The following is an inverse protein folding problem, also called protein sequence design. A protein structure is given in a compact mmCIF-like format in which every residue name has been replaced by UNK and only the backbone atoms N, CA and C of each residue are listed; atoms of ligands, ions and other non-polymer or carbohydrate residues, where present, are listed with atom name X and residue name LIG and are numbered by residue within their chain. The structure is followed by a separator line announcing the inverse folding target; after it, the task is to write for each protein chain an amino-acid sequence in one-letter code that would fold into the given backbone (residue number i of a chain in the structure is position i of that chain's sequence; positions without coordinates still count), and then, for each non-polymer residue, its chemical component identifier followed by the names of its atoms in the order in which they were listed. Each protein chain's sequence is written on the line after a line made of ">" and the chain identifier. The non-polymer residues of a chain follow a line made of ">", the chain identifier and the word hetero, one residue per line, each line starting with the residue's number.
data_IF_706534527750
#
_entry.id   IF_706534527750
#
_cell.length_a   1.000
_cell.length_b   1.000
_cell.length_c   1.000
_cell.angle_alpha   90.00
_cell.angle_beta   90.00
_cell.angle_gamma   90.00
#
_symmetry.space_group_name_H-M   'P 1'
#
loop_
_entity.id
_entity.type
_entity.pdbx_description
1 polymer ?
2 water ?
#
# COMPACT_ATOMS: atom_id res chain seq x y z
N UNK A 6 12.58 9.66 -24.94
CA UNK A 6 11.70 8.51 -25.28
C UNK A 6 12.21 7.18 -24.72
N UNK A 7 13.49 6.90 -24.91
CA UNK A 7 14.03 5.65 -24.40
C UNK A 7 13.93 5.72 -22.89
N UNK A 8 13.05 4.92 -22.31
CA UNK A 8 12.91 4.90 -20.87
C UNK A 8 13.36 3.55 -20.39
N UNK A 9 14.67 3.42 -20.24
CA UNK A 9 15.28 2.20 -19.77
C UNK A 9 14.90 0.96 -20.56
N UNK A 10 14.70 1.13 -21.86
CA UNK A 10 14.36 0.00 -22.71
C UNK A 10 12.94 -0.07 -23.24
N UNK A 11 12.22 1.05 -23.17
CA UNK A 11 10.85 1.10 -23.65
C UNK A 11 10.33 2.51 -23.83
N UNK A 12 9.37 2.67 -24.74
CA UNK A 12 8.77 3.98 -24.97
C UNK A 12 7.45 4.06 -24.20
N UNK A 13 7.31 5.15 -23.45
CA UNK A 13 6.13 5.41 -22.62
C UNK A 13 5.56 6.76 -23.03
N UNK A 14 4.57 6.76 -23.95
CA UNK A 14 3.90 7.96 -24.45
C UNK A 14 3.50 8.99 -23.40
N UNK A 15 3.18 8.54 -22.19
CA UNK A 15 2.78 9.49 -21.16
C UNK A 15 4.01 10.13 -20.53
N UNK A 17 6.96 10.50 -21.92
CA UNK A 17 7.54 11.37 -22.93
C UNK A 17 6.79 12.70 -22.90
N UNK A 18 5.52 12.65 -22.53
CA UNK A 18 4.67 13.83 -22.47
C UNK A 18 4.99 14.73 -21.28
N UNK A 19 5.46 14.12 -20.19
CA UNK A 19 5.80 14.87 -18.98
C UNK A 19 7.15 15.55 -19.10
N UNK A 20 7.89 15.22 -20.16
CA UNK A 20 9.20 15.81 -20.34
C UNK A 20 10.13 15.37 -19.22
N UNK A 21 10.19 14.06 -18.97
CA UNK A 21 11.05 13.54 -17.92
C UNK A 21 12.25 12.85 -18.54
N UNK A 22 13.39 12.91 -17.86
CA UNK A 22 14.62 12.31 -18.39
C UNK A 22 15.20 11.18 -17.52
N UNK A 23 15.41 10.00 -18.12
CA UNK A 23 15.98 8.83 -17.44
C UNK A 23 17.45 9.07 -17.18
N UNK A 24 17.89 8.89 -15.93
CA UNK A 24 19.26 9.17 -15.55
C UNK A 24 20.11 7.95 -15.16
N UNK A 25 19.45 6.86 -14.77
CA UNK A 25 20.15 5.64 -14.35
C UNK A 25 19.17 4.54 -13.97
N UNK A 26 19.65 3.31 -14.07
CA UNK A 26 18.88 2.12 -13.72
C UNK A 26 19.81 0.93 -13.71
N UNK A 27 19.92 0.28 -12.56
CA UNK A 27 20.79 -0.88 -12.46
C UNK A 27 21.20 -1.09 -11.04
N UNK A 28 21.55 -2.32 -10.70
CA UNK A 28 21.97 -2.67 -9.35
C UNK A 28 20.98 -2.29 -8.26
N UNK A 29 19.69 -2.48 -8.53
CA UNK A 29 18.67 -2.17 -7.55
C UNK A 29 18.38 -0.72 -7.22
N UNK A 30 18.78 0.22 -8.08
CA UNK A 30 18.50 1.63 -7.84
C UNK A 30 18.14 2.26 -9.16
N UNK A 31 17.67 3.49 -9.13
CA UNK A 31 17.32 4.18 -10.37
C UNK A 31 17.30 5.70 -10.18
N UNK A 32 17.46 6.44 -11.27
CA UNK A 32 17.45 7.89 -11.18
C UNK A 32 16.72 8.46 -12.38
N UNK A 33 15.96 9.51 -12.12
CA UNK A 33 15.21 10.17 -13.17
C UNK A 33 15.21 11.66 -12.84
N UNK A 34 14.86 12.49 -13.81
CA UNK A 34 14.86 13.94 -13.58
C UNK A 34 13.67 14.64 -14.19
N UNK A 35 13.06 15.56 -13.44
CA UNK A 35 11.91 16.29 -13.94
C UNK A 35 12.15 17.77 -14.18
N UNK A 36 12.58 18.12 -15.41
CA UNK A 36 12.84 19.52 -15.72
C UNK A 36 11.55 20.36 -15.58
N UNK A 37 11.67 21.51 -14.93
CA UNK A 37 10.53 22.38 -14.71
C UNK A 37 9.79 22.75 -15.99
N UNK A 38 8.46 22.86 -15.88
CA UNK A 38 7.61 23.21 -16.99
C UNK A 38 6.37 23.83 -16.36
N UNK A 39 5.62 24.58 -17.14
CA UNK A 39 4.41 25.22 -16.63
C UNK A 39 3.20 24.33 -16.89
N UNK A 40 3.37 23.37 -17.80
CA UNK A 40 2.34 22.41 -18.17
C UNK A 40 2.14 21.50 -16.97
N UNK A 41 3.20 21.35 -16.20
CA UNK A 41 3.22 20.46 -15.06
C UNK A 41 2.91 21.00 -13.67
N UNK A 42 2.36 22.21 -13.58
CA UNK A 42 2.08 22.81 -12.28
C UNK A 42 0.66 22.73 -11.70
N UNK A 43 0.62 22.94 -10.38
CA UNK A 43 -0.58 22.93 -9.58
C UNK A 43 -1.29 24.26 -9.80
N UNK A 44 -2.20 24.60 -8.90
CA UNK A 44 -2.92 25.86 -8.97
C UNK A 44 -2.17 26.81 -8.06
N UNK A 45 -1.44 26.25 -7.09
CA UNK A 45 -0.64 27.04 -6.17
C UNK A 45 0.71 27.30 -6.84
N UNK A 46 0.77 27.03 -8.14
CA UNK A 46 1.99 27.24 -8.89
C UNK A 46 3.02 26.14 -8.73
N UNK A 47 2.86 25.33 -7.68
CA UNK A 47 3.78 24.22 -7.38
C UNK A 47 3.61 23.09 -8.40
N UNK A 48 4.61 22.22 -8.48
CA UNK A 48 4.52 21.09 -9.39
C UNK A 48 3.41 20.20 -8.83
N UNK A 49 2.45 19.83 -9.67
CA UNK A 49 1.31 18.98 -9.25
C UNK A 49 1.74 17.62 -8.72
N UNK A 50 1.24 17.26 -7.54
CA UNK A 50 1.58 16.00 -6.91
C UNK A 50 1.38 14.78 -7.80
N UNK A 51 0.51 14.93 -8.79
CA UNK A 51 0.27 13.84 -9.71
C UNK A 51 1.48 13.73 -10.61
N UNK A 52 2.07 14.88 -10.93
CA UNK A 52 3.27 14.88 -11.77
C UNK A 52 4.31 14.09 -11.02
N UNK A 53 4.32 14.26 -9.70
CA UNK A 53 5.28 13.58 -8.84
C UNK A 53 5.10 12.07 -8.80
N UNK A 55 3.59 10.26 -10.90
CA UNK A 55 3.79 9.70 -12.25
C UNK A 55 5.26 9.41 -12.47
N UNK A 56 6.11 10.36 -12.12
CA UNK A 56 7.53 10.18 -12.30
C UNK A 56 8.05 9.19 -11.26
N UNK A 57 7.42 9.18 -10.08
CA UNK A 57 7.83 8.26 -9.03
C UNK A 57 7.45 6.83 -9.40
N UNK A 58 6.30 6.68 -10.07
CA UNK A 58 5.84 5.36 -10.47
C UNK A 58 6.85 4.81 -11.47
N UNK A 59 7.12 5.62 -12.48
CA UNK A 59 8.08 5.29 -13.52
C UNK A 59 9.42 4.83 -12.95
N UNK A 60 9.98 5.64 -12.05
CA UNK A 60 11.28 5.37 -11.45
C UNK A 60 11.36 4.24 -10.42
N UNK A 61 10.27 3.94 -9.75
CA UNK A 61 10.28 2.87 -8.77
C UNK A 61 10.41 1.54 -9.51
N UNK A 62 9.68 1.40 -10.60
CA UNK A 62 9.76 0.17 -11.36
C UNK A 62 11.15 -0.03 -11.96
N UNK A 63 11.75 1.06 -12.40
CA UNK A 63 13.07 1.01 -13.01
C UNK A 63 14.12 0.41 -12.09
N UNK A 64 13.96 0.54 -10.78
CA UNK A 64 14.94 -0.02 -9.85
C UNK A 64 14.88 -1.54 -9.82
N UNK A 65 13.84 -2.10 -10.45
CA UNK A 65 13.68 -3.54 -10.49
C UNK A 65 14.19 -4.02 -11.85
N UNK A 66 13.62 -3.50 -12.93
CA UNK A 66 14.03 -3.95 -14.26
C UNK A 66 15.20 -3.24 -14.95
N UNK A 67 16.30 -3.14 -14.23
CA UNK A 67 17.52 -2.53 -14.74
C UNK A 67 18.52 -3.64 -14.53
N UNK A 68 18.24 -4.42 -13.47
CA UNK A 68 19.04 -5.58 -13.11
C UNK A 68 18.55 -6.62 -14.10
N UNK A 69 17.43 -6.30 -14.76
CA UNK A 69 16.86 -7.19 -15.78
C UNK A 69 15.77 -6.59 -16.67
N UNK A 70 16.15 -5.99 -17.80
CA UNK A 70 15.17 -5.41 -18.73
C UNK A 70 14.42 -6.55 -19.43
N UNK A 71 14.72 -7.77 -18.98
CA UNK A 71 14.10 -8.98 -19.53
C UNK A 71 12.75 -9.21 -18.91
N UNK A 72 12.55 -8.66 -17.72
CA UNK A 72 11.32 -8.85 -16.96
C UNK A 72 10.30 -7.72 -17.05
N UNK A 73 9.06 -8.05 -16.71
CA UNK A 73 8.01 -7.06 -16.74
C UNK A 73 7.65 -6.71 -15.30
N UNK A 74 7.32 -5.46 -15.04
CA UNK A 74 6.92 -5.08 -13.69
C UNK A 74 5.63 -4.27 -13.78
N UNK A 75 4.65 -4.65 -12.98
CA UNK A 75 3.39 -3.93 -12.96
C UNK A 75 3.21 -3.46 -11.54
N UNK A 76 2.77 -2.21 -11.38
CA UNK A 76 2.56 -1.64 -10.05
C UNK A 76 1.29 -2.27 -9.45
N UNK A 77 1.38 -2.73 -8.22
CA UNK A 77 0.22 -3.32 -7.53
C UNK A 77 -0.44 -2.20 -6.72
N UNK A 78 0.33 -1.59 -5.84
CA UNK A 78 -0.14 -0.48 -5.01
C UNK A 78 1.03 0.47 -4.73
N UNK A 80 2.13 4.12 -2.25
CA UNK A 80 1.86 5.07 -1.18
C UNK A 80 2.81 6.28 -1.34
N UNK A 81 2.25 7.47 -1.39
CA UNK A 81 3.04 8.67 -1.57
C UNK A 81 2.79 9.72 -0.48
N UNK A 82 3.89 10.21 0.08
CA UNK A 82 3.84 11.23 1.12
C UNK A 82 4.28 12.56 0.51
N UNK A 83 3.55 13.62 0.87
CA UNK A 83 3.85 14.95 0.35
C UNK A 83 4.39 15.82 1.47
N UNK A 85 6.94 18.66 0.95
CA UNK A 85 7.23 20.02 0.58
C UNK A 85 6.83 20.32 -0.84
N UNK A 86 6.29 21.52 -1.07
CA UNK A 86 5.88 21.90 -2.42
C UNK A 86 7.06 21.71 -3.36
N UNK A 87 6.80 21.18 -4.54
CA UNK A 87 7.87 20.96 -5.50
C UNK A 87 7.99 22.09 -6.50
N UNK A 88 9.22 22.56 -6.71
CA UNK A 88 9.47 23.66 -7.64
C UNK A 88 10.81 23.52 -8.33
N UNK A 89 10.91 24.00 -9.56
CA UNK A 89 12.16 23.91 -10.30
C UNK A 89 12.45 22.46 -10.67
N UNK A 90 13.65 22.21 -11.18
CA UNK A 90 14.05 20.86 -11.56
C UNK A 90 14.07 19.95 -10.33
N UNK A 91 13.60 18.73 -10.49
CA UNK A 91 13.58 17.76 -9.40
C UNK A 91 14.28 16.49 -9.85
N UNK A 92 14.92 15.80 -8.90
CA UNK A 92 15.62 14.57 -9.22
C UNK A 92 14.93 13.47 -8.44
N UNK A 93 14.69 12.34 -9.10
CA UNK A 93 14.02 11.20 -8.48
C UNK A 93 14.93 9.99 -8.39
N UNK A 94 15.06 9.45 -7.19
CA UNK A 94 15.91 8.30 -6.97
C UNK A 94 15.22 7.21 -6.16
N UNK A 95 15.27 5.98 -6.67
CA UNK A 95 14.62 4.85 -6.03
C UNK A 95 15.58 3.71 -5.73
N UNK A 96 15.14 2.79 -4.89
CA UNK A 96 15.93 1.61 -4.52
C UNK A 96 14.97 0.45 -4.27
N UNK A 97 15.37 -0.76 -4.67
CA UNK A 97 14.53 -1.93 -4.48
C UNK A 97 14.87 -2.44 -3.09
N UNK A 98 13.84 -2.67 -2.27
CA UNK A 98 14.04 -3.15 -0.91
C UNK A 98 14.07 -4.67 -0.80
N UNK A 99 13.37 -5.31 -1.72
CA UNK A 99 13.29 -6.77 -1.76
C UNK A 99 12.76 -7.23 -3.10
N UNK A 100 13.27 -8.35 -3.56
CA UNK A 100 12.83 -8.90 -4.83
C UNK A 100 12.53 -10.37 -4.66
N UNK A 101 11.30 -10.77 -4.98
CA UNK A 101 10.93 -12.16 -4.85
C UNK A 101 10.79 -12.70 -6.25
N UNK A 102 10.27 -13.91 -6.38
CA UNK A 102 10.10 -14.49 -7.70
C UNK A 102 8.95 -13.79 -8.38
N UNK A 103 7.97 -13.38 -7.59
CA UNK A 103 6.78 -12.73 -8.11
C UNK A 103 6.51 -11.30 -7.64
N UNK A 104 6.89 -11.00 -6.39
CA UNK A 104 6.65 -9.68 -5.77
C UNK A 104 7.89 -8.83 -5.47
N UNK A 105 7.84 -7.55 -5.84
CA UNK A 105 8.96 -6.63 -5.60
C UNK A 105 8.53 -5.41 -4.78
N UNK A 106 9.36 -5.01 -3.83
CA UNK A 106 9.09 -3.85 -2.98
C UNK A 106 10.08 -2.73 -3.28
N UNK A 107 9.58 -1.51 -3.45
CA UNK A 107 10.45 -0.38 -3.75
C UNK A 107 10.08 0.88 -2.99
N UNK A 108 11.05 1.77 -2.86
CA UNK A 108 10.82 3.05 -2.20
C UNK A 108 11.64 4.11 -2.94
N UNK A 109 11.37 5.37 -2.66
CA UNK A 109 12.09 6.42 -3.35
C UNK A 109 11.74 7.79 -2.84
N UNK A 110 12.37 8.80 -3.43
CA UNK A 110 12.15 10.18 -3.00
C UNK A 110 12.44 11.19 -4.12
N UNK A 111 11.82 12.36 -4.00
CA UNK A 111 12.01 13.43 -4.94
C UNK A 111 12.62 14.59 -4.17
N UNK A 112 13.64 15.23 -4.74
CA UNK A 112 14.29 16.34 -4.07
C UNK A 112 14.45 17.49 -5.04
N UNK A 113 14.44 18.71 -4.51
CA UNK A 113 14.61 19.90 -5.34
C UNK A 113 16.08 20.25 -5.47
N UNK A 114 16.38 21.25 -6.28
CA UNK A 114 17.75 21.70 -6.49
C UNK A 114 18.44 21.96 -5.17
N UNK A 115 17.67 22.34 -4.15
CA UNK A 115 18.19 22.64 -2.82
C UNK A 115 18.38 21.38 -1.96
N UNK A 116 18.09 20.22 -2.55
CA UNK A 116 18.25 18.95 -1.85
C UNK A 116 17.22 18.63 -0.77
N UNK A 117 16.14 19.39 -0.71
CA UNK A 117 15.12 19.16 0.30
C UNK A 117 14.09 18.13 -0.18
N UNK A 118 13.62 17.30 0.75
CA UNK A 118 12.64 16.26 0.44
C UNK A 118 11.29 16.84 0.03
N UNK A 119 10.90 16.55 -1.21
CA UNK A 119 9.63 17.01 -1.77
C UNK A 119 8.56 15.96 -1.44
N UNK A 120 8.82 14.71 -1.82
CA UNK A 120 7.90 13.62 -1.56
C UNK A 120 8.64 12.29 -1.48
N UNK A 121 8.08 11.34 -0.74
CA UNK A 121 8.66 10.01 -0.60
C UNK A 121 7.54 9.02 -0.89
N UNK A 122 7.87 7.91 -1.54
CA UNK A 122 6.87 6.90 -1.89
C UNK A 122 7.34 5.47 -1.79
N UNK A 123 6.41 4.57 -1.52
CA UNK A 123 6.75 3.15 -1.48
C UNK A 123 5.79 2.50 -2.47
N UNK A 124 6.18 1.37 -3.03
CA UNK A 124 5.34 0.67 -4.00
C UNK A 124 5.57 -0.84 -4.00
N UNK A 125 4.54 -1.56 -4.42
CA UNK A 125 4.63 -3.00 -4.49
C UNK A 125 4.48 -3.32 -5.96
N UNK A 126 5.21 -4.31 -6.44
CA UNK A 126 5.15 -4.63 -7.86
C UNK A 126 4.96 -6.09 -8.21
N UNK A 127 4.33 -6.32 -9.36
CA UNK A 127 4.15 -7.67 -9.88
C UNK A 127 5.29 -7.80 -10.90
N UNK A 128 6.15 -8.80 -10.77
CA UNK A 128 7.17 -8.94 -11.79
C UNK A 128 6.62 -10.00 -12.71
N UNK A 129 6.34 -9.56 -13.95
CA UNK A 129 5.75 -10.40 -14.98
C UNK A 129 6.64 -11.47 -15.62
N UNK A 130 7.01 -12.48 -14.83
CA UNK A 130 7.78 -13.62 -15.32
C UNK A 130 8.06 -14.66 -14.26
N UNK B 6 -9.09 -21.62 20.24
CA UNK B 6 -10.19 -20.86 19.58
C UNK B 6 -10.17 -21.04 18.07
N UNK B 7 -11.35 -21.01 17.45
CA UNK B 7 -11.40 -21.15 16.01
C UNK B 7 -11.63 -19.82 15.32
N UNK B 8 -10.65 -19.38 14.54
CA UNK B 8 -10.78 -18.13 13.82
C UNK B 8 -10.93 -18.40 12.33
N UNK B 9 -12.17 -18.57 11.90
CA UNK B 9 -12.48 -18.81 10.50
C UNK B 9 -11.88 -20.08 9.89
N UNK B 10 -11.56 -21.05 10.75
CA UNK B 10 -11.00 -22.30 10.30
C UNK B 10 -9.51 -22.38 10.54
N UNK B 11 -9.00 -21.52 11.43
CA UNK B 11 -7.58 -21.48 11.73
C UNK B 11 -7.30 -21.07 13.18
N UNK B 12 -6.23 -21.62 13.73
CA UNK B 12 -5.81 -21.29 15.09
C UNK B 12 -4.87 -20.09 14.95
N UNK B 13 -5.00 -19.12 15.85
CA UNK B 13 -4.14 -17.94 15.83
C UNK B 13 -3.93 -17.40 17.24
N UNK B 14 -2.80 -17.76 17.87
CA UNK B 14 -2.40 -17.37 19.23
C UNK B 14 -2.56 -15.88 19.55
N UNK B 15 -2.17 -15.02 18.61
CA UNK B 15 -2.26 -13.60 18.84
C UNK B 15 -3.69 -13.09 18.83
N UNK B 17 -6.19 -14.79 19.78
CA UNK B 17 -6.78 -15.35 20.99
C UNK B 17 -6.38 -14.46 22.15
N UNK B 18 -5.21 -13.84 22.06
CA UNK B 18 -4.76 -12.95 23.12
C UNK B 18 -5.60 -11.69 23.09
N UNK B 19 -5.93 -11.24 21.89
CA UNK B 19 -6.72 -10.03 21.72
C UNK B 19 -8.20 -10.25 22.03
N UNK B 20 -8.60 -11.52 22.13
CA UNK B 20 -10.00 -11.80 22.43
C UNK B 20 -11.00 -11.44 21.35
N UNK B 21 -10.55 -11.21 20.13
CA UNK B 21 -11.45 -10.87 19.04
C UNK B 21 -12.39 -12.04 18.81
N UNK B 22 -13.61 -11.74 18.35
CA UNK B 22 -14.61 -12.76 18.11
C UNK B 22 -15.07 -12.80 16.66
N UNK B 23 -14.83 -13.92 15.98
CA UNK B 23 -15.22 -14.09 14.56
C UNK B 23 -16.72 -14.30 14.49
N UNK B 24 -17.40 -13.50 13.67
CA UNK B 24 -18.85 -13.60 13.56
C UNK B 24 -19.34 -14.15 12.24
N UNK B 25 -18.75 -13.67 11.15
CA UNK B 25 -19.16 -14.11 9.83
C UNK B 25 -18.06 -14.00 8.78
N UNK B 26 -18.28 -14.63 7.64
CA UNK B 26 -17.35 -14.59 6.52
C UNK B 26 -17.95 -15.38 5.36
N UNK B 27 -17.93 -14.80 4.17
CA UNK B 27 -18.48 -15.47 3.02
C UNK B 27 -19.11 -14.50 2.06
N UNK B 28 -19.04 -14.82 0.77
CA UNK B 28 -19.60 -13.99 -0.29
C UNK B 28 -18.78 -12.72 -0.39
N UNK B 29 -17.47 -12.86 -0.21
CA UNK B 29 -16.54 -11.74 -0.29
C UNK B 29 -16.47 -10.76 0.87
N UNK B 30 -17.06 -11.12 2.01
CA UNK B 30 -17.07 -10.24 3.18
C UNK B 30 -16.70 -11.04 4.42
N UNK B 31 -16.45 -10.34 5.52
CA UNK B 31 -16.18 -10.99 6.80
C UNK B 31 -16.48 -9.99 7.91
N UNK B 32 -16.87 -10.49 9.08
CA UNK B 32 -17.19 -9.61 10.18
C UNK B 32 -16.58 -10.13 11.47
N UNK B 33 -15.89 -9.25 12.18
CA UNK B 33 -15.28 -9.61 13.43
C UNK B 33 -15.71 -8.61 14.51
N UNK B 34 -15.62 -9.01 15.77
CA UNK B 34 -16.01 -8.13 16.84
C UNK B 34 -14.91 -8.11 17.88
N UNK B 35 -14.56 -6.91 18.32
CA UNK B 35 -13.54 -6.73 19.31
C UNK B 35 -14.16 -6.23 20.60
N UNK B 36 -14.22 -7.11 21.63
CA UNK B 36 -14.78 -6.77 22.95
C UNK B 36 -13.82 -5.81 23.63
N UNK B 37 -14.33 -4.97 24.52
CA UNK B 37 -13.48 -4.01 25.21
C UNK B 37 -12.73 -4.67 26.36
N UNK B 38 -11.47 -4.27 26.55
CA UNK B 38 -10.64 -4.80 27.61
C UNK B 38 -9.61 -3.71 27.90
N UNK B 39 -9.30 -3.49 29.18
CA UNK B 39 -8.35 -2.46 29.55
C UNK B 39 -6.94 -2.78 29.08
N UNK B 40 -6.74 -4.04 28.71
CA UNK B 40 -5.45 -4.55 28.23
C UNK B 40 -5.03 -3.94 26.90
N UNK B 41 -6.02 -3.79 26.01
CA UNK B 41 -5.80 -3.32 24.65
C UNK B 41 -5.80 -1.80 24.43
N UNK B 42 -5.65 -1.07 25.51
CA UNK B 42 -5.72 0.38 25.46
C UNK B 42 -4.49 1.27 25.16
N UNK B 43 -4.80 2.49 24.74
CA UNK B 43 -3.88 3.56 24.36
C UNK B 43 -3.26 4.25 25.56
N UNK B 44 -2.44 5.27 25.30
CA UNK B 44 -1.83 6.04 26.38
C UNK B 44 -2.89 7.05 26.83
N UNK B 45 -3.92 7.23 26.00
CA UNK B 45 -5.02 8.14 26.29
C UNK B 45 -6.27 7.35 26.68
N UNK B 46 -6.13 6.04 26.85
CA UNK B 46 -7.26 5.22 27.23
C UNK B 46 -8.13 4.80 26.05
N UNK B 47 -7.66 5.06 24.83
CA UNK B 47 -8.41 4.67 23.63
C UNK B 47 -7.89 3.30 23.17
N UNK B 48 -8.64 2.61 22.32
CA UNK B 48 -8.15 1.32 21.85
C UNK B 48 -6.97 1.64 20.93
N UNK B 49 -5.82 1.05 21.26
CA UNK B 49 -4.57 1.26 20.52
C UNK B 49 -4.71 0.98 19.02
N UNK B 50 -4.08 1.81 18.19
CA UNK B 50 -4.16 1.63 16.76
C UNK B 50 -3.60 0.29 16.31
N UNK B 51 -2.60 -0.19 17.05
CA UNK B 51 -1.97 -1.45 16.72
C UNK B 51 -2.99 -2.55 16.85
N UNK B 52 -3.82 -2.44 17.88
CA UNK B 52 -4.88 -3.39 18.16
C UNK B 52 -5.89 -3.44 17.00
N UNK B 53 -6.16 -2.27 16.44
CA UNK B 53 -7.12 -2.12 15.35
C UNK B 53 -6.56 -2.68 14.05
N UNK B 55 -4.47 -5.07 13.92
CA UNK B 55 -4.36 -6.49 14.12
C UNK B 55 -5.65 -7.20 13.72
N UNK B 56 -6.75 -6.78 14.32
CA UNK B 56 -8.04 -7.40 14.03
C UNK B 56 -8.48 -7.10 12.62
N UNK B 57 -8.08 -5.95 12.11
CA UNK B 57 -8.45 -5.57 10.75
C UNK B 57 -7.73 -6.48 9.74
N UNK B 58 -6.49 -6.84 10.07
CA UNK B 58 -5.66 -7.69 9.24
C UNK B 58 -6.33 -9.05 9.15
N UNK B 59 -6.69 -9.58 10.32
CA UNK B 59 -7.39 -10.84 10.42
C UNK B 59 -8.62 -10.80 9.51
N UNK B 60 -9.53 -9.88 9.80
CA UNK B 60 -10.79 -9.71 9.07
C UNK B 60 -10.67 -9.47 7.57
N UNK B 61 -9.70 -8.66 7.21
CA UNK B 61 -9.44 -8.35 5.81
C UNK B 61 -9.16 -9.66 5.04
N UNK B 62 -8.27 -10.49 5.58
CA UNK B 62 -7.93 -11.75 4.95
C UNK B 62 -9.10 -12.71 4.91
N UNK B 63 -9.85 -12.78 6.01
CA UNK B 63 -11.01 -13.66 6.13
C UNK B 63 -12.06 -13.41 5.05
N UNK B 64 -12.04 -12.23 4.44
CA UNK B 64 -13.00 -11.89 3.39
C UNK B 64 -12.58 -12.57 2.08
N UNK B 65 -11.39 -13.15 2.07
CA UNK B 65 -10.89 -13.85 0.90
C UNK B 65 -11.18 -15.34 1.14
N UNK B 66 -10.56 -15.91 2.17
CA UNK B 66 -10.76 -17.33 2.48
C UNK B 66 -12.02 -17.61 3.31
N UNK B 67 -13.15 -17.20 2.75
CA UNK B 67 -14.47 -17.40 3.36
C UNK B 67 -15.32 -17.90 2.21
N UNK B 68 -14.91 -17.50 1.01
CA UNK B 68 -15.57 -17.93 -0.22
C UNK B 68 -14.75 -19.16 -0.60
N UNK B 69 -13.46 -19.12 -0.25
CA UNK B 69 -12.54 -20.22 -0.53
C UNK B 69 -11.63 -20.49 0.66
N UNK B 70 -12.09 -21.30 1.63
CA UNK B 70 -11.30 -21.63 2.82
C UNK B 70 -10.16 -22.61 2.59
N UNK B 71 -10.11 -23.20 1.40
CA UNK B 71 -9.02 -24.13 1.07
C UNK B 71 -7.81 -23.29 0.71
N UNK B 72 -8.03 -21.99 0.53
CA UNK B 72 -6.98 -21.05 0.15
C UNK B 72 -6.11 -20.52 1.29
N UNK B 73 -4.85 -20.25 0.96
CA UNK B 73 -3.90 -19.71 1.92
C UNK B 73 -3.74 -18.23 1.59
N UNK B 74 -3.69 -17.41 2.62
CA UNK B 74 -3.61 -15.97 2.43
C UNK B 74 -2.46 -15.31 3.22
N UNK B 75 -1.70 -14.42 2.57
CA UNK B 75 -0.61 -13.72 3.23
C UNK B 75 -0.64 -12.24 2.84
N UNK B 76 -0.63 -11.38 3.86
CA UNK B 76 -0.69 -9.94 3.67
C UNK B 76 0.59 -9.43 3.05
N UNK B 77 0.46 -8.66 1.97
CA UNK B 77 1.61 -8.07 1.29
C UNK B 77 1.83 -6.67 1.86
N UNK B 78 0.80 -5.83 1.76
CA UNK B 78 0.88 -4.48 2.29
C UNK B 78 -0.49 -4.05 2.86
N UNK B 80 -2.65 -0.47 4.44
CA UNK B 80 -2.74 0.94 4.75
C UNK B 80 -3.89 1.20 5.72
N UNK B 81 -3.65 1.94 6.79
CA UNK B 81 -4.70 2.25 7.75
C UNK B 81 -4.81 3.74 8.07
N UNK B 82 -6.05 4.21 8.14
CA UNK B 82 -6.37 5.59 8.45
C UNK B 82 -7.18 5.56 9.74
N UNK B 83 -6.80 6.39 10.70
CA UNK B 83 -7.51 6.46 11.97
C UNK B 83 -8.35 7.75 12.00
N UNK B 85 -11.31 8.49 14.18
CA UNK B 85 -11.64 8.93 15.50
C UNK B 85 -11.27 7.82 16.47
N UNK B 86 -11.05 8.16 17.75
CA UNK B 86 -10.67 7.22 18.82
C UNK B 86 -11.71 6.13 19.08
N UNK B 87 -11.24 4.90 19.23
CA UNK B 87 -12.14 3.79 19.47
C UNK B 87 -12.32 3.50 20.94
N UNK B 88 -13.56 3.26 21.36
CA UNK B 88 -13.85 2.96 22.75
C UNK B 88 -15.02 2.00 22.81
N UNK B 89 -14.96 1.07 23.77
CA UNK B 89 -16.02 0.10 23.92
C UNK B 89 -15.96 -0.90 22.78
N UNK B 90 -16.72 -1.98 22.90
CA UNK B 90 -16.76 -3.03 21.89
C UNK B 90 -16.86 -2.44 20.49
N UNK B 91 -16.06 -2.98 19.57
CA UNK B 91 -16.03 -2.49 18.20
C UNK B 91 -16.42 -3.60 17.23
N UNK B 92 -16.79 -3.23 16.00
CA UNK B 92 -17.12 -4.23 15.00
C UNK B 92 -16.32 -3.92 13.75
N UNK B 93 -15.78 -4.99 13.16
CA UNK B 93 -14.95 -4.86 11.97
C UNK B 93 -15.54 -5.65 10.79
N UNK B 94 -15.83 -4.92 9.72
CA UNK B 94 -16.37 -5.53 8.52
C UNK B 94 -15.42 -5.27 7.36
N UNK B 95 -15.11 -6.31 6.61
CA UNK B 95 -14.24 -6.15 5.46
C UNK B 95 -14.91 -6.66 4.22
N UNK B 96 -14.36 -6.26 3.07
CA UNK B 96 -14.95 -6.62 1.81
C UNK B 96 -13.86 -6.80 0.76
N UNK B 97 -13.89 -7.91 0.01
CA UNK B 97 -12.89 -8.14 -1.04
C UNK B 97 -13.30 -7.41 -2.31
N UNK B 98 -12.42 -6.54 -2.79
CA UNK B 98 -12.70 -5.73 -3.98
C UNK B 98 -12.36 -6.38 -5.33
N UNK B 99 -11.31 -7.20 -5.33
CA UNK B 99 -10.88 -7.90 -6.53
C UNK B 99 -9.99 -9.05 -6.15
N UNK B 100 -10.28 -10.20 -6.74
CA UNK B 100 -9.55 -11.41 -6.47
C UNK B 100 -9.04 -12.01 -7.78
N UNK B 101 -7.78 -12.42 -7.77
CA UNK B 101 -7.17 -13.02 -8.93
C UNK B 101 -6.57 -14.35 -8.52
N UNK B 102 -5.75 -14.93 -9.38
CA UNK B 102 -5.13 -16.21 -9.07
C UNK B 102 -4.04 -16.06 -8.02
N UNK B 103 -3.37 -14.91 -8.09
CA UNK B 103 -2.24 -14.60 -7.21
C UNK B 103 -2.46 -13.47 -6.18
N UNK B 104 -3.18 -12.44 -6.61
CA UNK B 104 -3.41 -11.25 -5.82
C UNK B 104 -4.88 -10.87 -5.55
N UNK B 105 -5.15 -10.47 -4.31
CA UNK B 105 -6.49 -10.03 -3.92
C UNK B 105 -6.39 -8.69 -3.20
N UNK B 106 -7.39 -7.84 -3.45
CA UNK B 106 -7.48 -6.52 -2.85
C UNK B 106 -8.68 -6.46 -1.90
N UNK B 107 -8.43 -5.97 -0.68
CA UNK B 107 -9.49 -5.87 0.32
C UNK B 107 -9.62 -4.49 0.98
N UNK B 108 -10.70 -4.33 1.75
CA UNK B 108 -10.91 -3.10 2.47
C UNK B 108 -11.82 -3.34 3.65
N UNK B 109 -11.78 -2.41 4.60
CA UNK B 109 -12.61 -2.57 5.77
C UNK B 109 -12.62 -1.33 6.64
N UNK B 110 -13.52 -1.34 7.61
CA UNK B 110 -13.69 -0.23 8.52
C UNK B 110 -14.01 -0.74 9.92
N UNK B 111 -13.69 0.05 10.93
CA UNK B 111 -13.99 -0.31 12.29
C UNK B 111 -14.98 0.76 12.76
N UNK B 112 -16.03 0.32 13.44
CA UNK B 112 -17.05 1.24 13.93
C UNK B 112 -17.38 0.94 15.37
N UNK B 113 -17.71 1.98 16.13
CA UNK B 113 -18.06 1.84 17.52
C UNK B 113 -19.56 1.54 17.66
N UNK B 114 -20.03 1.33 18.89
CA UNK B 114 -21.43 1.01 19.12
C UNK B 114 -22.37 2.08 18.57
N UNK B 115 -21.88 3.31 18.51
CA UNK B 115 -22.64 4.44 18.01
C UNK B 115 -22.56 4.54 16.48
N UNK B 116 -22.03 3.47 15.86
CA UNK B 116 -21.92 3.41 14.41
C UNK B 116 -20.95 4.36 13.72
N UNK B 117 -20.15 5.06 14.50
CA UNK B 117 -19.19 6.02 13.95
C UNK B 117 -17.91 5.34 13.44
N UNK B 118 -17.30 5.96 12.46
CA UNK B 118 -16.08 5.42 11.85
C UNK B 118 -14.84 5.60 12.71
N UNK B 119 -14.30 4.50 13.23
CA UNK B 119 -13.08 4.55 14.04
C UNK B 119 -11.84 4.51 13.16
N UNK B 120 -11.76 3.53 12.25
CA UNK B 120 -10.62 3.40 11.37
C UNK B 120 -10.98 2.73 10.04
N UNK B 121 -10.17 2.96 9.03
CA UNK B 121 -10.42 2.33 7.73
C UNK B 121 -9.10 1.79 7.21
N UNK B 122 -9.18 0.65 6.51
CA UNK B 122 -7.97 0.05 5.96
C UNK B 122 -8.22 -0.64 4.62
N UNK B 123 -7.13 -0.76 3.87
CA UNK B 123 -7.15 -1.42 2.57
C UNK B 123 -5.88 -2.25 2.55
N UNK B 124 -5.93 -3.44 1.97
CA UNK B 124 -4.75 -4.28 1.92
C UNK B 124 -4.59 -5.09 0.64
N UNK B 125 -3.40 -5.65 0.48
CA UNK B 125 -3.08 -6.47 -0.67
C UNK B 125 -2.66 -7.81 -0.11
N UNK B 126 -3.13 -8.88 -0.74
CA UNK B 126 -2.84 -10.22 -0.27
C UNK B 126 -2.31 -11.13 -1.35
N UNK B 127 -1.46 -12.06 -0.93
CA UNK B 127 -0.92 -13.04 -1.85
C UNK B 127 -1.79 -14.25 -1.58
N UNK B 128 -2.46 -14.74 -2.62
CA UNK B 128 -3.31 -15.92 -2.46
C UNK B 128 -2.44 -17.14 -2.75
N UNK B 129 -2.16 -17.92 -1.72
CA UNK B 129 -1.34 -19.12 -1.85
C UNK B 129 -2.18 -20.32 -2.32
#
# INVERSE_FOLDING_TARGET
>A
XSTPHTDFFGLTIPFXQLLGVVPEHSGNGTARTRLPARADLVNSRGDIHGGTLXSVLDFTLGAAIRGDTPEVGVATIDXNTSFXSPGRGDLVIETRCLRRGASIAFCEGEIRDSAGELVAKATATFKIIQRRPGLEHHHHHH
>B
XSTPHTDFFGLTIPFXQLLGVVPEHSGNGTARTRLPARADLVNSRGDIHGGTLXSVLDFTLGAAIRGDTPEVGVATIDXNTSFXSPGRGDLVIETRCLRRGASIAFCEGEIRDSAGELVAKATATFKIIQRRPGLEHHHHHH
#
